data_IF_791217859978
#
_entry.id   IF_791217859978
#
_cell.length_a   1.000
_cell.length_b   1.000
_cell.length_c   1.000
_cell.angle_alpha   90.00
_cell.angle_beta   90.00
_cell.angle_gamma   90.00
#
_symmetry.space_group_name_H-M   'P 1'
#
loop_
_entity.id
_entity.type
_entity.pdbx_description
1 polymer ?
#
# COMPACT_ATOMS: atom_id res chain seq x y z
N UNK A 1 34.84 2.82 -12.05
CA UNK A 1 34.70 2.79 -10.76
C UNK A 1 33.15 3.15 -10.37
N UNK A 2 32.48 2.42 -9.48
CA UNK A 2 31.43 2.99 -9.15
C UNK A 2 31.17 3.80 -8.21
N UNK A 3 30.41 4.44 -8.17
CA UNK A 3 30.37 6.01 -7.18
C UNK A 3 30.10 5.68 -6.47
N UNK A 4 30.34 5.94 -4.90
CA UNK A 4 30.25 5.24 -3.29
C UNK A 4 28.59 6.23 -3.25
N UNK A 5 28.63 7.22 -3.58
CA UNK A 5 27.08 7.78 -3.75
C UNK A 5 25.87 6.93 -4.43
N UNK A 6 26.74 6.19 -5.70
CA UNK A 6 25.49 5.55 -6.50
C UNK A 6 25.11 4.44 -5.65
N UNK A 7 26.31 3.68 -4.85
CA UNK A 7 25.67 2.42 -4.02
C UNK A 7 25.30 2.62 -3.10
N UNK A 8 24.99 3.94 -2.14
CA UNK A 8 24.35 4.45 -1.24
C UNK A 8 22.98 4.68 -1.62
N UNK A 9 22.50 5.47 -2.83
CA UNK A 9 21.16 5.26 -3.34
C UNK A 9 20.45 3.99 -2.97
N UNK A 10 21.28 2.91 -3.61
CA UNK A 10 20.18 1.91 -4.20
C UNK A 10 19.76 1.21 -2.65
N UNK A 11 21.01 1.05 -1.91
CA UNK A 11 20.18 0.74 -0.53
C UNK A 11 19.41 1.58 0.02
N UNK A 12 19.01 2.87 0.23
CA UNK A 12 18.11 3.39 0.83
C UNK A 12 16.87 3.27 -0.42
N UNK A 13 16.84 2.99 -1.28
CA UNK A 13 15.61 2.52 -2.63
C UNK A 13 15.25 1.41 -2.17
N UNK A 14 15.78 0.34 -1.69
CA UNK A 14 15.63 -0.51 -1.17
C UNK A 14 14.99 -1.19 0.05
N UNK A 15 15.74 -0.16 0.81
CA UNK A 15 15.46 -0.40 1.90
C UNK A 15 13.89 0.76 2.43
N UNK A 16 13.55 1.69 1.76
CA UNK A 16 12.29 2.12 1.49
C UNK A 16 11.47 1.38 1.15
N UNK A 17 11.52 0.71 -0.27
CA UNK A 17 11.05 0.13 -1.00
C UNK A 17 10.50 -1.32 -0.39
N UNK A 18 11.19 -1.77 0.59
CA UNK A 18 10.81 -2.88 1.36
C UNK A 18 10.31 -2.48 2.79
N UNK A 19 10.46 -1.67 3.24
CA UNK A 19 9.58 -1.18 4.21
C UNK A 19 8.17 -0.50 3.87
N UNK A 20 7.80 -0.09 2.76
CA UNK A 20 6.60 0.10 1.87
C UNK A 20 5.65 -0.55 1.64
N UNK A 21 6.42 -1.97 1.32
CA UNK A 21 6.27 -3.26 0.22
C UNK A 21 5.30 -3.91 2.11
N UNK A 22 6.11 -3.79 2.68
CA UNK A 22 6.29 -4.83 3.83
C UNK A 22 4.43 -4.12 5.09
N UNK A 23 4.46 -2.63 4.70
CA UNK A 23 3.44 -1.62 5.54
C UNK A 23 2.23 -2.29 4.50
N UNK A 24 2.34 -1.90 3.14
CA UNK A 24 1.02 -2.28 2.71
C UNK A 24 0.62 -3.50 2.18
N UNK A 25 1.29 -4.69 2.61
CA UNK A 25 1.22 -6.01 3.07
C UNK A 25 0.55 -6.32 4.66
N UNK A 26 0.79 -5.87 5.35
CA UNK A 26 0.71 -5.66 6.94
C UNK A 26 -0.70 -5.29 7.04
N UNK A 27 -1.08 -3.44 6.39
CA UNK A 27 -2.38 -3.40 6.28
C UNK A 27 -3.38 -4.20 5.47
N UNK A 28 -3.04 -4.17 4.22
CA UNK A 28 -4.01 -5.58 3.18
C UNK A 28 -4.32 -6.65 3.83
N UNK A 29 -3.43 -7.58 4.64
CA UNK A 29 -3.88 -8.73 5.65
C UNK A 29 -4.72 -8.57 6.72
N UNK A 30 -4.43 -7.37 7.54
CA UNK A 30 -4.63 -7.00 8.66
C UNK A 30 -6.09 -6.45 8.48
N UNK A 31 -6.64 -5.89 7.08
CA UNK A 31 -7.76 -5.32 5.82
C UNK A 31 -8.58 -6.95 6.07
N UNK A 32 -8.13 -7.80 5.82
CA UNK A 32 -8.19 -9.22 5.34
C UNK A 32 -8.84 -10.00 6.78
N UNK A 33 -7.97 -10.30 7.57
CA UNK A 33 -8.21 -10.40 9.19
C UNK A 33 -9.04 -9.80 9.93
N UNK A 34 -9.55 -8.93 9.27
CA UNK A 34 -10.80 -8.03 10.28
C UNK A 34 -9.75 -7.25 11.22
N UNK A 35 -8.55 -7.47 11.46
CA UNK A 35 -7.69 -7.29 12.52
C UNK A 35 -7.31 -5.51 13.18
N UNK A 36 -7.83 -4.88 14.14
CA UNK A 36 -7.74 -3.26 14.37
C UNK A 36 -5.95 -2.90 14.07
N UNK A 37 -5.79 -2.51 13.23
CA UNK A 37 -4.45 -1.76 13.64
C UNK A 37 -4.29 -0.31 14.66
N UNK A 38 -4.15 -0.65 16.00
CA UNK A 38 -4.09 0.48 16.58
C UNK A 38 -2.68 1.27 16.67
N UNK A 39 -2.10 2.07 17.19
CA UNK A 39 -2.62 3.57 16.79
C UNK A 39 -2.09 4.57 15.77
N UNK A 40 -1.87 3.85 14.09
CA UNK A 40 -1.47 5.17 13.51
C UNK A 40 -2.25 5.58 12.35
N UNK A 41 -3.27 6.71 12.90
CA UNK A 41 -3.77 7.64 12.56
C UNK A 41 -3.68 8.04 11.06
N UNK A 42 -2.35 7.76 10.57
CA UNK A 42 -1.92 8.51 9.10
C UNK A 42 -2.64 7.39 7.94
N UNK A 43 -2.79 5.92 8.64
CA UNK A 43 -2.73 4.48 7.63
C UNK A 43 -3.76 3.88 8.01
N UNK A 44 -5.08 4.44 9.22
CA UNK A 44 -6.10 3.95 9.75
C UNK A 44 -6.97 3.97 8.69
N UNK A 45 -6.97 5.11 8.23
CA UNK A 45 -8.27 4.92 6.84
C UNK A 45 -7.91 3.82 5.78
N UNK A 46 -6.88 3.45 5.54
CA UNK A 46 -6.54 2.47 4.63
C UNK A 46 -7.90 1.08 4.73
N UNK A 47 -7.77 1.21 5.88
CA UNK A 47 -8.37 -0.46 7.03
C UNK A 47 -10.23 0.36 6.79
N UNK A 48 -10.49 1.44 6.75
CA UNK A 48 -11.60 1.94 7.28
C UNK A 48 -12.85 1.40 6.19
N UNK A 49 -13.45 0.33 6.17
CA UNK A 49 -14.83 0.18 5.22
C UNK A 49 -15.15 1.59 4.21
N UNK A 50 -15.41 1.23 3.10
CA UNK A 50 -15.45 2.28 2.44
C UNK A 50 -16.88 2.37 2.06
N UNK A 51 -17.90 1.80 2.18
CA UNK A 51 -19.03 2.38 2.26
C UNK A 51 -19.88 1.93 1.37
N UNK A 52 -19.32 1.36 0.12
CA UNK A 52 -19.74 0.69 -0.93
C UNK A 52 -20.57 -0.47 -1.22
N UNK A 53 -19.08 -1.64 -0.85
CA UNK A 53 -20.14 -3.07 -0.83
C UNK A 53 -18.55 -4.06 0.50
N UNK A 54 -19.20 -4.76 1.07
CA UNK A 54 -18.02 -5.72 1.99
C UNK A 54 -17.15 -6.72 0.57
N UNK A 55 -17.94 -6.84 -0.67
CA UNK A 55 -16.84 -7.49 -1.76
C UNK A 55 -15.52 -6.54 -2.18
N UNK A 56 -16.66 -5.50 -1.98
CA UNK A 56 -15.66 -4.07 -2.97
C UNK A 56 -14.28 -3.95 -1.60
N UNK A 57 -14.59 -3.50 -0.57
CA UNK A 57 -13.51 -3.61 0.73
C UNK A 57 -12.76 -4.64 0.41
N UNK A 58 -12.65 -6.25 0.29
CA UNK A 58 -12.07 -7.40 0.33
C UNK A 58 -11.61 -7.33 -0.62
N UNK A 59 -12.10 -6.79 -1.89
CA UNK A 59 -11.06 -6.77 -2.82
C UNK A 59 -9.87 -5.85 -2.97
N UNK A 60 -10.14 -4.94 -2.50
CA UNK A 60 -9.05 -3.67 -2.19
C UNK A 60 -8.20 -4.00 -1.52
N UNK A 61 -7.81 -4.78 -0.08
CA UNK A 61 -7.24 -5.35 0.84
C UNK A 61 -6.08 -6.51 0.19
N UNK A 62 -7.33 -7.03 -0.42
CA UNK A 62 -6.67 -8.10 -1.18
C UNK A 62 -5.62 -7.40 -2.08
N UNK A 63 -5.90 -6.37 -2.95
CA UNK A 63 -5.33 -5.68 -4.07
C UNK A 63 -4.39 -4.75 -3.16
N UNK A 64 -4.28 -4.61 -2.00
CA UNK A 64 -3.30 -3.95 -1.02
C UNK A 64 -2.53 -4.93 -1.03
N UNK A 65 -2.73 -6.18 -0.12
CA UNK A 65 -1.74 -6.89 -0.06
C UNK A 65 -0.89 -7.75 -0.89
N UNK A 66 -1.66 -7.88 -2.26
CA UNK A 66 -0.99 -7.69 -3.33
C UNK A 66 0.50 -7.26 -3.95
N UNK A 67 0.15 -5.92 -3.71
CA UNK A 67 0.63 -4.46 -4.24
C UNK A 67 1.76 -4.84 -3.29
N UNK A 68 1.90 -4.63 -1.75
CA UNK A 68 2.88 -5.09 -0.85
C UNK A 68 4.02 -6.12 -1.08
N UNK A 69 3.52 -6.89 -1.19
CA UNK A 69 4.07 -8.32 -1.62
C UNK A 69 5.05 -8.10 -2.98
N UNK A 70 4.33 -7.83 -3.99
CA UNK A 70 5.00 -7.22 -5.13
C UNK A 70 6.31 -5.87 -5.25
N UNK A 71 5.56 -4.89 -4.02
CA UNK A 71 6.92 -4.20 -3.74
C UNK A 71 8.06 -4.88 -3.40
N UNK A 72 7.69 -6.20 -2.40
CA UNK A 72 9.15 -6.77 -1.15
C UNK A 72 9.87 -7.62 -2.34
N UNK A 73 9.42 -8.00 -3.44
CA UNK A 73 10.08 -8.67 -4.41
C UNK A 73 11.02 -8.32 -5.10
N UNK A 74 10.88 -6.87 -5.56
CA UNK A 74 11.37 -5.92 -6.52
C UNK A 74 11.69 -5.90 -7.36
N UNK A 75 10.36 -6.97 -7.83
CA UNK A 75 10.00 -7.07 -9.46
C UNK A 75 9.00 -6.06 -9.95
N UNK A 76 9.57 -4.78 -10.95
CA UNK A 76 8.96 -4.19 -10.92
C UNK A 76 8.65 -2.43 -10.50
N UNK A 77 9.59 -2.54 -9.53
CA UNK A 77 9.16 -1.35 -8.32
C UNK A 77 8.63 -0.48 -8.65
N UNK A 78 8.57 -0.16 -9.95
CA UNK A 78 8.04 1.68 -10.51
C UNK A 78 6.21 1.55 -10.96
N UNK A 79 6.33 0.35 -11.17
CA UNK A 79 4.51 -0.28 -11.97
C UNK A 79 3.72 -0.33 -10.30
N UNK A 80 4.77 -1.47 -9.24
CA UNK A 80 4.10 -1.79 -8.22
C UNK A 80 3.64 -0.52 -7.48
N UNK A 81 5.11 0.63 -7.49
CA UNK A 81 4.84 1.73 -7.08
C UNK A 81 3.50 2.72 -7.19
N UNK A 82 3.20 2.90 -8.28
CA UNK A 82 1.86 3.61 -8.90
C UNK A 82 0.89 2.53 -8.78
N UNK A 83 0.77 1.28 -8.48
CA UNK A 83 -0.23 0.50 -8.64
C UNK A 83 -0.75 0.96 -6.98
N UNK A 84 -0.22 1.05 -5.63
CA UNK A 84 0.17 1.40 -4.75
C UNK A 84 -0.53 2.50 -4.63
N UNK A 85 0.20 3.81 -5.13
CA UNK A 85 -0.29 5.22 -4.81
C UNK A 85 -1.85 5.07 -5.65
N UNK A 86 -2.18 4.50 -6.92
CA UNK A 86 -3.57 4.81 -7.46
C UNK A 86 -4.51 3.92 -6.25
N UNK A 87 -4.20 2.97 -5.50
CA UNK A 87 -4.59 1.98 -4.43
C UNK A 87 -5.08 3.13 -3.34
N UNK A 88 -4.33 3.78 -2.81
CA UNK A 88 -4.35 4.73 -1.68
C UNK A 88 -5.27 6.08 -1.97
N UNK A 89 -4.74 7.08 -3.44
CA UNK A 89 -5.70 7.82 -3.30
C UNK A 89 -7.25 7.75 -3.98
N UNK A 90 -6.87 6.44 -4.81
CA UNK A 90 -8.26 5.86 -5.11
C UNK A 90 -9.26 5.78 -3.89
N UNK A 91 -8.90 5.21 -2.99
CA UNK A 91 -9.51 5.11 -1.41
C UNK A 91 -10.01 6.27 -0.62
N UNK A 92 -8.83 7.23 -0.74
CA UNK A 92 -9.21 8.61 -0.22
C UNK A 92 -9.88 9.60 -0.75
N UNK A 93 -10.15 9.19 -2.04
CA UNK A 93 -11.08 9.99 -2.97
C UNK A 93 -12.57 9.42 -2.47
N UNK A 94 -12.50 8.03 -2.46
CA UNK A 94 -14.35 7.10 -1.89
C UNK A 94 -14.38 7.70 -0.75
N UNK A 95 -13.81 8.06 0.05
CA UNK A 95 -13.69 8.53 1.47
C UNK A 95 -14.31 9.93 1.83
N UNK A 96 -14.01 10.35 0.93
CA UNK A 96 -14.20 12.09 1.13
C UNK A 96 -15.51 12.71 0.16
N UNK A 97 -16.04 11.28 -0.54
CA UNK A 97 -17.60 11.70 -1.68
C UNK A 97 -16.85 12.50 -2.82
N UNK A 98 -15.59 12.11 -3.07
CA UNK A 98 -14.83 12.91 -4.75
C UNK A 98 -15.54 12.34 -5.65
N UNK A 99 -16.18 10.96 -5.06
CA UNK A 99 -16.65 10.20 -6.51
C UNK A 99 -18.20 9.60 -5.76
N UNK A 100 -19.63 10.26 -6.55
CA UNK A 100 -20.32 9.68 -6.29
C UNK A 100 -20.65 8.71 -6.40
N UNK A 101 -20.75 7.86 -5.53
CA UNK A 101 -21.26 6.47 -5.37
C UNK A 101 -22.58 6.04 -5.62
#
# INVERSE_FOLDING_TARGET
MVDPFEIFKDYVIQGISTFVGCVLLAIGLAGILSMPLYPISAISYLMEPSGLSASFDLQYWIALAFVGFWLVLFYFVRFAALAGIVLIVGKWAILNNIIPV
#
